data_IF_980591430977
#
_entry.id   IF_980591430977
#
_cell.length_a   1.000
_cell.length_b   1.000
_cell.length_c   1.000
_cell.angle_alpha   90.00
_cell.angle_beta   90.00
_cell.angle_gamma   90.00
#
_symmetry.space_group_name_H-M   'P 1'
#
loop_
_entity.id
_entity.type
_entity.pdbx_description
1 polymer ?
#
# COMPACT_ATOMS: atom_id res chain seq x y z
N UNK A 1 -3.05 14.40 -2.98
CA UNK A 1 -2.65 12.69 -2.99
C UNK A 1 -1.18 12.96 -3.65
N UNK A 2 -0.94 13.90 -4.99
CA UNK A 2 0.13 14.13 -5.47
C UNK A 2 1.22 13.95 -4.17
N UNK A 3 1.26 14.73 -3.27
CA UNK A 3 2.85 15.25 -2.79
C UNK A 3 2.85 14.13 -1.36
N UNK A 4 1.28 13.17 -1.42
CA UNK A 4 2.15 12.17 -0.40
C UNK A 4 2.32 10.68 -0.96
N UNK A 5 1.99 10.39 -2.20
CA UNK A 5 2.69 9.74 -3.14
C UNK A 5 4.44 10.01 -3.66
N UNK A 6 4.48 11.13 -4.01
CA UNK A 6 6.18 11.49 -3.78
C UNK A 6 6.63 11.45 -2.66
N UNK A 7 6.16 11.48 -1.60
CA UNK A 7 6.74 11.37 -0.24
C UNK A 7 6.69 9.92 -0.54
N UNK A 8 6.26 8.77 -0.85
CA UNK A 8 6.39 7.45 -0.74
C UNK A 8 6.89 6.92 -1.38
N UNK A 9 7.28 7.51 -2.56
CA UNK A 9 8.61 7.35 -3.56
C UNK A 9 10.01 7.76 -3.32
N UNK A 10 9.60 8.81 -2.65
CA UNK A 10 11.04 9.05 -1.78
C UNK A 10 11.29 7.86 -0.48
N UNK A 11 10.31 7.47 0.49
CA UNK A 11 10.73 6.40 1.42
C UNK A 11 11.22 5.59 0.62
N UNK A 12 10.99 4.73 -0.31
CA UNK A 12 11.06 3.83 -1.27
C UNK A 12 12.53 3.91 -1.10
N UNK A 13 13.18 4.76 -1.06
CA UNK A 13 14.91 5.05 -1.34
C UNK A 13 16.08 5.02 0.02
N UNK A 14 14.37 5.20 1.22
CA UNK A 14 15.56 5.01 2.26
C UNK A 14 15.57 3.16 2.87
N UNK A 15 16.36 2.62 2.58
CA UNK A 15 16.77 1.15 2.96
C UNK A 15 16.49 0.92 4.26
N UNK A 16 15.96 1.07 5.25
CA UNK A 16 15.63 1.15 6.65
C UNK A 16 14.03 0.89 6.70
N UNK A 17 13.79 -0.09 7.79
CA UNK A 17 12.65 -0.97 8.26
C UNK A 17 11.40 0.00 8.72
N UNK A 18 12.07 1.59 9.41
CA UNK A 18 11.15 2.54 9.58
C UNK A 18 10.65 2.99 8.37
N UNK A 19 11.34 3.64 7.62
CA UNK A 19 11.38 4.10 6.09
C UNK A 19 10.14 3.24 5.83
N UNK A 20 10.24 2.02 5.67
CA UNK A 20 9.00 0.87 4.94
C UNK A 20 8.09 0.80 5.77
N UNK A 21 8.06 1.14 7.13
CA UNK A 21 7.12 0.84 7.91
C UNK A 21 6.03 2.46 7.89
N UNK A 22 6.78 3.28 7.29
CA UNK A 22 6.36 4.57 6.92
C UNK A 22 5.43 4.81 5.51
N UNK A 23 6.15 4.23 4.81
CA UNK A 23 5.29 3.81 3.69
C UNK A 23 4.58 3.41 3.35
N UNK A 24 4.18 2.31 4.43
CA UNK A 24 3.06 1.40 4.39
C UNK A 24 1.69 1.77 5.17
N UNK A 25 2.28 2.92 6.01
CA UNK A 25 1.64 3.60 6.87
C UNK A 25 0.80 4.95 6.08
N UNK A 26 1.51 5.38 4.89
CA UNK A 26 1.14 6.42 3.87
C UNK A 26 0.23 5.85 3.06
N UNK A 27 0.45 4.64 2.19
CA UNK A 27 -0.15 4.16 1.56
C UNK A 27 -1.48 3.45 2.09
N UNK A 28 -1.81 3.03 3.17
CA UNK A 28 -3.07 2.38 3.44
C UNK A 28 -3.82 3.56 3.70
N UNK A 29 -3.48 5.24 4.03
CA UNK A 29 -4.64 5.72 4.73
C UNK A 29 -4.67 6.75 3.43
N UNK A 30 -3.64 6.81 2.46
CA UNK A 30 -4.22 6.74 0.92
C UNK A 30 -5.42 6.01 0.28
N UNK A 31 -5.51 4.47 0.18
CA UNK A 31 -6.52 3.91 0.13
C UNK A 31 -7.58 4.10 1.06
N UNK A 32 -7.62 4.85 2.10
CA UNK A 32 -8.56 4.88 2.93
C UNK A 32 -9.19 6.21 2.45
N UNK A 33 -8.72 7.38 2.16
CA UNK A 33 -9.09 7.94 1.52
C UNK A 33 -9.65 8.61 -0.06
N UNK A 34 -9.29 7.15 -1.09
CA UNK A 34 -9.37 6.98 -2.01
C UNK A 34 -9.39 5.78 -2.57
N UNK A 35 -10.60 4.54 -2.38
CA UNK A 35 -10.73 3.34 -2.69
C UNK A 35 -10.50 2.98 -4.13
N UNK A 36 -11.29 4.38 -4.79
CA UNK A 36 -10.50 3.92 -6.43
C UNK A 36 -9.02 3.44 -7.12
N UNK A 37 -8.23 4.09 -5.66
CA UNK A 37 -6.41 3.91 -6.16
C UNK A 37 -6.57 4.30 -7.27
N UNK A 38 -6.24 5.61 -7.44
CA UNK A 38 -6.14 6.63 -8.67
C UNK A 38 -4.70 6.75 -9.19
N UNK A 39 -3.87 6.39 -8.39
CA UNK A 39 -2.62 6.68 -8.17
C UNK A 39 -1.53 5.41 -8.60
N UNK A 40 -2.22 3.64 -8.15
CA UNK A 40 -1.74 2.88 -8.44
C UNK A 40 -0.79 2.36 -7.25
N UNK A 41 -1.17 2.60 -6.01
CA UNK A 41 -0.70 2.40 -4.42
C UNK A 41 -1.16 1.18 -3.90
N UNK A 42 -2.20 0.28 -4.20
CA UNK A 42 -2.36 -1.00 -4.06
C UNK A 42 -1.15 -2.03 -4.97
N UNK A 43 -0.64 -1.64 -5.47
CA UNK A 43 0.41 -2.58 -6.24
C UNK A 43 1.82 -2.64 -5.75
N UNK A 44 1.62 -1.74 -4.69
CA UNK A 44 3.24 -1.43 -3.85
C UNK A 44 2.89 -2.15 -2.35
N UNK A 45 1.67 -1.90 -1.76
CA UNK A 45 1.32 -2.53 -0.12
C UNK A 45 1.74 -3.60 0.26
N UNK A 46 2.02 -4.83 -0.85
CA UNK A 46 2.08 -6.03 -0.89
C UNK A 46 3.55 -6.29 -0.42
N UNK A 47 4.42 -5.68 -0.73
CA UNK A 47 5.80 -5.53 -1.19
C UNK A 47 6.27 -5.02 -0.14
N UNK A 48 5.35 -3.92 0.57
CA UNK A 48 5.73 -3.05 1.48
C UNK A 48 5.88 -4.05 2.80
N UNK A 49 4.64 -5.00 3.22
CA UNK A 49 4.02 -6.19 4.02
C UNK A 49 5.38 -7.10 3.78
N UNK A 50 5.98 -7.76 2.67
CA UNK A 50 6.93 -8.66 2.24
C UNK A 50 8.33 -7.99 3.06
N UNK A 51 8.83 -6.49 2.60
CA UNK A 51 9.85 -6.24 3.31
C UNK A 51 10.08 -6.04 5.07
N UNK A 52 8.63 -5.95 5.35
CA UNK A 52 9.28 -5.86 7.00
C UNK A 52 8.67 -7.27 7.58
N UNK A 53 8.77 -8.65 7.09
CA UNK A 53 8.70 -9.83 7.08
C UNK A 53 6.76 -10.25 7.59
N UNK A 54 6.18 -9.46 7.04
CA UNK A 54 4.97 -9.65 7.33
C UNK A 54 4.15 -10.00 6.37
N UNK A 55 4.61 -11.62 6.37
CA UNK A 55 3.78 -12.32 4.48
C UNK A 55 2.80 -12.83 5.18
N UNK A 56 2.48 -12.98 6.25
CA UNK A 56 0.57 -13.34 6.42
C UNK A 56 -0.14 -11.99 6.14
N UNK A 57 -0.06 -11.05 6.65
CA UNK A 57 -0.76 -9.63 6.06
C UNK A 57 -0.46 -9.30 4.67
N UNK A 58 0.55 -9.74 3.61
CA UNK A 58 0.72 -9.18 2.52
C UNK A 58 -0.27 -10.22 2.00
N UNK A 59 0.34 -11.55 1.83
CA UNK A 59 -0.94 -12.34 1.57
C UNK A 59 -2.53 -12.17 1.42
N UNK A 60 -3.03 -11.67 2.86
CA UNK A 60 -4.29 -11.58 3.22
C UNK A 60 -4.43 -10.38 2.64
N UNK A 61 -3.94 -8.86 2.73
CA UNK A 61 -4.43 -8.04 1.56
C UNK A 61 -4.42 -8.47 -0.10
N UNK A 62 -3.14 -9.47 -0.66
CA UNK A 62 -3.43 -9.75 -1.82
C UNK A 62 -4.46 -10.22 -2.06
N UNK A 63 -5.47 -11.44 -1.24
CA UNK A 63 -6.37 -12.19 -1.07
C UNK A 63 -7.75 -10.91 -1.04
N UNK A 64 -7.71 -10.13 -0.25
CA UNK A 64 -8.91 -9.14 -0.20
C UNK A 64 -9.08 -8.11 -1.48
N UNK A 65 -7.81 -8.08 -2.01
CA UNK A 65 -7.47 -6.82 -3.36
C UNK A 65 -8.54 -7.44 -3.84
N UNK A 66 -8.01 -9.39 -4.80
CA UNK A 66 -8.69 -9.66 -5.72
C UNK A 66 -10.15 -9.90 -5.50
N UNK A 67 -10.19 -10.24 -4.21
CA UNK A 67 -11.71 -11.13 -4.22
C UNK A 67 -12.89 -9.93 -4.07
N UNK A 68 -12.00 -8.60 -3.44
CA UNK A 68 -13.61 -7.17 -2.77
C UNK A 68 -12.84 -6.57 -3.20
N UNK A 69 -11.78 -5.98 -3.47
CA UNK A 69 -11.30 -4.69 -3.49
C UNK A 69 -11.19 -4.48 -4.61
N UNK A 70 -11.31 -5.32 -5.87
CA UNK A 70 -11.74 -5.17 -7.55
C UNK A 70 -13.07 -5.46 -8.31
N UNK A 71 -13.84 -5.45 -7.00
CA UNK A 71 -14.88 -5.63 -7.48
C UNK A 71 -16.28 -4.12 -7.80
N UNK A 72 -16.86 -4.24 -8.29
CA UNK A 72 -17.12 -2.73 -8.87
C UNK A 72 -18.21 -2.43 -7.81
N UNK A 73 -18.55 -2.82 -6.96
CA UNK A 73 -19.91 -2.63 -5.35
C UNK A 73 -18.75 -2.44 -4.52
N UNK A 74 -17.60 -2.45 -4.40
CA UNK A 74 -16.42 -1.94 -3.60
C UNK A 74 -16.05 0.00 -3.40
N UNK A 75 -16.44 0.61 -4.67
CA UNK A 75 -16.04 1.47 -4.71
C UNK A 75 -17.41 2.60 -4.13
#
# INVERSE_FOLDING_TARGET
MSARNDLMTALLNIHTGEAIDADLAHGLDMLRLCRGDNLGVRDKISALYLRLGRDQDAFDFLKWYFVTGTSSEYD
#
